data_IF_168701978847
#
_entry.id   IF_168701978847
#
_cell.length_a   1.000
_cell.length_b   1.000
_cell.length_c   1.000
_cell.angle_alpha   90.00
_cell.angle_beta   90.00
_cell.angle_gamma   90.00
#
_symmetry.space_group_name_H-M   'P 1'
#
loop_
_entity.id
_entity.type
_entity.pdbx_description
1 polymer ?
#
# COMPACT_ATOMS: atom_id res chain seq x y z
N UNK A 1 28.19 -3.03 -12.84
CA UNK A 1 26.59 -2.06 -12.30
C UNK A 1 26.30 -2.79 -11.07
N UNK A 2 26.52 -2.33 -9.61
CA UNK A 2 26.15 -3.56 -8.95
C UNK A 2 24.32 -3.80 -8.48
N UNK A 3 23.54 -4.53 -9.47
CA UNK A 3 22.52 -4.75 -9.60
C UNK A 3 21.63 -5.09 -8.75
N UNK A 4 22.67 -6.56 -8.02
CA UNK A 4 21.89 -7.33 -7.16
C UNK A 4 21.75 -6.55 -5.76
N UNK A 5 22.39 -5.50 -5.45
CA UNK A 5 22.33 -4.60 -4.07
C UNK A 5 21.34 -4.41 -4.58
N UNK A 6 20.46 -2.88 -5.34
CA UNK A 6 19.36 -2.50 -5.84
C UNK A 6 17.99 -3.35 -5.37
N UNK A 7 17.95 -4.24 -6.02
CA UNK A 7 16.75 -4.98 -5.99
C UNK A 7 16.39 -5.50 -4.70
N UNK A 8 17.34 -5.66 -3.35
CA UNK A 8 16.83 -5.78 -1.62
C UNK A 8 16.68 -4.69 -1.64
N UNK A 9 16.96 -3.42 -1.96
CA UNK A 9 16.27 -2.40 -1.71
C UNK A 9 14.80 -1.60 -2.25
N UNK A 10 14.52 -2.21 -3.74
CA UNK A 10 13.53 -2.02 -3.97
C UNK A 10 12.28 -3.22 -3.68
N UNK A 11 13.02 -4.21 -2.62
CA UNK A 11 12.14 -5.06 -2.57
C UNK A 11 11.43 -4.76 -1.32
N UNK A 12 12.34 -4.18 -0.37
CA UNK A 12 11.77 -3.11 0.77
C UNK A 12 11.06 -2.02 1.17
N UNK A 13 11.94 -1.31 -0.25
CA UNK A 13 10.31 -0.39 -0.86
C UNK A 13 9.00 -0.57 -0.96
N UNK A 14 8.97 -1.81 -1.39
CA UNK A 14 7.69 -2.14 -2.08
C UNK A 14 6.67 -2.83 -1.02
N UNK A 15 7.40 -3.32 -0.03
CA UNK A 15 7.21 -4.17 1.63
C UNK A 15 6.17 -2.97 2.27
N UNK A 16 7.08 -1.80 2.51
CA UNK A 16 6.95 -0.60 3.55
C UNK A 16 5.83 -0.16 2.64
N UNK A 17 5.72 0.49 1.23
CA UNK A 17 4.61 0.99 0.89
C UNK A 17 3.37 0.37 0.84
N UNK A 18 3.32 -1.39 0.85
CA UNK A 18 2.21 -1.57 1.53
C UNK A 18 1.99 -1.32 2.98
N UNK A 19 2.71 -1.96 3.66
CA UNK A 19 2.77 -1.86 5.23
C UNK A 19 1.94 0.05 5.21
N UNK A 20 2.57 0.68 4.37
CA UNK A 20 1.80 2.09 4.80
C UNK A 20 0.35 2.17 4.20
N UNK A 21 0.25 1.52 3.13
CA UNK A 21 -0.99 1.26 2.54
C UNK A 21 -2.11 1.05 3.80
N UNK A 22 -1.63 -0.22 4.30
CA UNK A 22 -2.37 -0.60 5.15
C UNK A 22 -2.59 0.23 6.45
N UNK A 23 -1.36 0.87 7.24
CA UNK A 23 -1.77 1.62 8.26
C UNK A 23 -2.59 2.70 8.00
N UNK A 24 -2.55 3.15 6.64
CA UNK A 24 -3.18 4.30 6.16
C UNK A 24 -4.95 4.14 6.49
N UNK A 25 -5.37 2.75 5.46
CA UNK A 25 -7.06 1.86 5.83
C UNK A 25 -7.18 2.03 7.38
N UNK A 26 -6.12 1.35 8.35
CA UNK A 26 -6.55 1.31 9.72
C UNK A 26 -6.87 2.73 10.16
N UNK A 27 -6.11 3.41 9.91
CA UNK A 27 -6.16 5.02 10.91
C UNK A 27 -7.58 5.67 9.93
N UNK A 28 -7.72 5.79 8.79
CA UNK A 28 -9.05 6.22 8.07
C UNK A 28 -10.47 5.10 8.94
N UNK A 29 -10.38 3.81 9.27
CA UNK A 29 -11.12 3.00 9.95
C UNK A 29 -11.35 3.77 11.47
N UNK A 30 -10.13 4.06 12.11
CA UNK A 30 -10.22 4.30 13.32
C UNK A 30 -10.53 6.07 13.44
N UNK A 31 -10.79 6.71 12.39
CA UNK A 31 -11.14 7.97 12.36
C UNK A 31 -12.41 8.05 12.32
N UNK A 32 -12.74 7.01 11.70
CA UNK A 32 -14.31 6.60 11.26
C UNK A 32 -15.30 6.40 12.59
N UNK A 33 -14.88 5.75 13.35
CA UNK A 33 -14.81 4.91 14.74
C UNK A 33 -15.12 6.07 15.39
N UNK A 34 -14.00 6.87 15.68
CA UNK A 34 -13.86 8.40 16.42
C UNK A 34 -14.91 9.24 16.11
N UNK A 35 -15.07 9.83 14.86
CA UNK A 35 -15.91 10.40 14.18
C UNK A 35 -17.27 10.10 14.68
N UNK A 36 -17.94 8.61 14.72
CA UNK A 36 -19.36 8.01 14.37
C UNK A 36 -19.60 8.82 16.43
N UNK A 37 -18.27 8.15 17.03
CA UNK A 37 -18.66 7.99 18.71
C UNK A 37 -18.98 9.56 19.03
N UNK A 38 -18.01 10.81 18.37
CA UNK A 38 -18.07 11.69 18.97
C UNK A 38 -19.47 12.77 18.26
N UNK A 39 -19.92 12.69 17.19
CA UNK A 39 -20.74 13.08 16.73
C UNK A 39 -22.36 12.76 17.67
N UNK A 40 -22.60 11.88 18.10
CA UNK A 40 -23.54 11.04 18.61
C UNK A 40 -23.14 11.92 20.32
N UNK A 41 -21.88 12.07 20.89
CA UNK A 41 -21.67 12.78 21.83
C UNK A 41 -21.95 14.16 22.24
N UNK A 42 -22.15 14.99 21.11
CA UNK A 42 -21.30 16.42 20.91
C UNK A 42 -22.48 17.37 21.41
N UNK A 43 -22.28 18.01 22.28
CA UNK A 43 -23.49 19.13 22.52
C UNK A 43 -23.43 20.17 21.78
N UNK A 44 -22.34 20.42 21.06
CA UNK A 44 -21.66 21.68 20.39
C UNK A 44 -22.31 21.24 18.68
N UNK A 45 -23.37 21.95 17.62
CA UNK A 45 -23.26 22.21 16.65
C UNK A 45 -22.32 21.92 15.62
N UNK A 46 -21.16 22.86 16.00
CA UNK A 46 -19.71 22.64 14.82
C UNK A 46 -19.15 21.55 15.33
N UNK A 47 -18.41 20.93 16.36
CA UNK A 47 -17.88 19.76 16.21
C UNK A 47 -18.80 18.70 16.06
N UNK A 48 -20.19 18.74 15.54
CA UNK A 48 -21.17 17.96 15.37
C UNK A 48 -21.18 17.48 14.27
N UNK A 49 -21.12 18.76 13.20
CA UNK A 49 -20.81 19.05 11.71
C UNK A 49 -19.82 18.50 11.31
N UNK A 50 -18.39 18.97 11.75
CA UNK A 50 -17.03 18.44 11.53
C UNK A 50 -16.95 16.57 12.41
N UNK A 51 -17.53 15.94 12.95
CA UNK A 51 -17.47 14.78 13.29
C UNK A 51 -18.03 14.52 12.23
N UNK A 52 -19.41 14.57 11.67
CA UNK A 52 -20.26 13.95 10.76
C UNK A 52 -19.80 13.90 9.31
N UNK A 53 -18.59 15.36 8.90
CA UNK A 53 -18.01 15.51 7.76
C UNK A 53 -16.58 14.21 7.83
N UNK A 54 -16.17 14.24 8.99
CA UNK A 54 -14.82 13.09 9.26
C UNK A 54 -15.62 12.05 9.54
N UNK A 55 -16.81 11.30 9.32
CA UNK A 55 -17.18 9.95 9.87
C UNK A 55 -17.50 9.98 7.96
N UNK A 56 -17.72 10.82 7.17
CA UNK A 56 -17.75 10.31 5.66
C UNK A 56 -16.32 10.43 5.17
N UNK A 57 -15.98 11.72 5.35
CA UNK A 57 -14.27 11.89 4.71
C UNK A 57 -13.44 10.57 4.97
N UNK A 58 -13.34 10.27 6.55
CA UNK A 58 -12.24 9.36 6.69
C UNK A 58 -11.97 8.18 6.30
N UNK A 59 -13.36 7.32 5.86
CA UNK A 59 -12.99 6.17 4.99
C UNK A 59 -12.84 6.50 3.53
N UNK A 60 -13.64 7.29 3.00
CA UNK A 60 -12.92 7.74 1.51
C UNK A 60 -11.39 8.16 1.11
N UNK A 61 -10.85 8.40 2.31
CA UNK A 61 -9.52 9.17 2.30
C UNK A 61 -8.94 8.40 2.24
N UNK A 62 -8.83 7.16 3.28
CA UNK A 62 -8.39 5.84 4.06
C UNK A 62 -8.67 4.95 2.80
N UNK A 63 -9.49 5.11 1.98
CA UNK A 63 -9.70 3.88 0.72
C UNK A 63 -8.87 4.19 -0.29
N UNK A 64 -9.10 5.82 -0.48
CA UNK A 64 -8.27 6.32 -1.77
C UNK A 64 -6.98 5.90 -1.68
N UNK A 65 -5.99 6.22 -0.33
CA UNK A 65 -4.83 6.68 0.06
C UNK A 65 -4.25 4.80 0.02
N UNK A 66 -5.15 4.12 0.57
CA UNK A 66 -4.69 2.40 0.45
C UNK A 66 -4.25 1.76 -1.05
N UNK A 67 -5.61 2.41 -1.64
CA UNK A 67 -5.24 2.00 -3.47
C UNK A 67 -4.18 2.44 -3.92
N UNK A 68 -3.92 3.84 -3.50
CA UNK A 68 -3.17 3.95 -4.59
C UNK A 68 -1.65 3.70 -3.90
N UNK A 69 -1.18 3.64 -2.59
CA UNK A 69 0.24 2.78 -2.17
C UNK A 69 -0.30 1.17 -2.36
N UNK A 70 -0.86 0.53 -1.70
CA UNK A 70 -0.83 -0.50 -2.58
C UNK A 70 -0.51 -0.84 -3.82
N UNK A 71 -1.46 -0.27 -4.24
CA UNK A 71 -1.20 -0.33 -6.02
C UNK A 71 0.11 -0.23 -6.33
N UNK A 72 0.98 1.06 -6.41
CA UNK A 72 2.25 1.44 -6.48
C UNK A 72 3.13 0.40 -6.18
N UNK A 73 3.00 -0.36 -4.98
CA UNK A 73 3.80 -0.83 -4.09
C UNK A 73 3.58 -2.54 -4.70
N UNK A 74 2.05 -2.92 -5.09
CA UNK A 74 1.74 -3.94 -6.11
C UNK A 74 2.44 -3.91 -7.48
N UNK A 75 2.74 -2.98 -8.37
CA UNK A 75 3.01 -2.79 -9.28
C UNK A 75 4.49 -3.31 -9.57
N UNK A 76 5.02 -1.81 -8.69
CA UNK A 76 6.95 -2.23 -8.54
C UNK A 76 7.21 -3.80 -8.04
N UNK A 77 6.50 -3.71 -7.18
CA UNK A 77 6.72 -5.97 -6.89
C UNK A 77 6.80 -7.01 -8.30
N UNK A 78 5.69 -6.49 -8.84
CA UNK A 78 5.47 -7.23 -10.66
C UNK A 78 6.66 -6.69 -11.50
N UNK A 79 6.89 -5.50 -11.65
CA UNK A 79 7.64 -5.15 -12.37
C UNK A 79 9.05 -5.96 -12.32
N UNK A 80 9.71 -5.94 -10.93
CA UNK A 80 10.80 -6.31 -10.21
C UNK A 80 10.90 -7.87 -10.74
N UNK A 81 9.95 -9.02 -10.59
CA UNK A 81 9.59 -9.98 -10.27
C UNK A 81 9.83 -10.21 -11.83
N UNK A 82 9.17 -9.77 -12.75
CA UNK A 82 9.90 -9.95 -14.34
C UNK A 82 11.06 -9.81 -14.56
N UNK A 83 11.37 -9.07 -13.74
CA UNK A 83 13.08 -8.71 -14.51
C UNK A 83 13.87 -9.71 -13.79
N UNK A 84 13.68 -10.51 -12.70
CA UNK A 84 14.76 -10.96 -11.67
C UNK A 84 14.17 -12.76 -12.46
N UNK A 85 12.48 -13.00 -13.31
CA UNK A 85 12.61 -13.99 -13.83
C UNK A 85 13.47 -14.05 -15.31
N UNK A 86 13.22 -12.74 -15.70
CA UNK A 86 13.91 -12.90 -17.08
C UNK A 86 15.54 -12.63 -17.22
N UNK A 87 16.35 -11.74 -16.04
CA UNK A 87 17.53 -12.05 -16.02
C UNK A 87 18.15 -13.45 -15.48
N UNK A 88 17.48 -14.50 -14.97
CA UNK A 88 17.68 -15.67 -14.28
C UNK A 88 17.39 -16.66 -15.72
N UNK A 89 16.41 -16.50 -16.84
CA UNK A 89 16.51 -17.04 -17.70
C UNK A 89 17.48 -17.09 -18.50
N UNK A 90 18.14 -15.92 -18.65
CA UNK A 90 19.31 -14.94 -19.51
C UNK A 90 20.50 -15.80 -18.80
N UNK A 91 20.66 -16.30 -18.21
CA UNK A 91 21.53 -16.38 -17.02
C UNK A 91 21.92 -18.16 -17.45
N UNK A 92 20.67 -18.76 -17.82
CA UNK A 92 20.89 -20.29 -17.80
C UNK A 92 21.42 -20.73 -18.46
N UNK A 93 22.57 -21.63 -18.75
CA UNK A 93 23.63 -22.19 -19.53
C UNK A 93 22.46 -22.97 -20.29
N UNK A 94 22.83 -23.08 -21.89
CA UNK A 94 22.06 -24.42 -22.43
C UNK A 94 22.50 -25.46 -21.96
N UNK A 95 21.44 -26.22 -21.71
CA UNK A 95 21.18 -27.51 -21.56
C UNK A 95 21.33 -28.41 -22.24
N UNK A 96 22.51 -29.57 -22.15
CA UNK A 96 22.87 -30.35 -22.96
C UNK A 96 21.51 -31.29 -23.40
N UNK A 97 21.73 -31.83 -24.98
CA UNK A 97 20.52 -32.67 -25.43
C UNK A 97 20.95 -33.74 -24.24
N UNK A 98 19.91 -34.24 -23.72
CA UNK A 98 19.61 -35.88 -23.18
C UNK A 98 19.40 -36.85 -24.53
N UNK A 99 20.47 -37.66 -24.56
CA UNK A 99 20.30 -38.69 -25.33
C UNK A 99 18.92 -39.72 -25.05
#
# INVERSE_FOLDING_TARGET
MNASRNYGLLRTITQVLKILAWVALAAGVIGFIIALSTAGRAGNELVRALASAGAVAAPVLGVVWFVQLYGFGSVLSLLMDIEQHTSALAARPPTPPTR
#
